data_IF_972576811850
#
_entry.id   IF_972576811850
#
_cell.length_a   1.000
_cell.length_b   1.000
_cell.length_c   1.000
_cell.angle_alpha   90.00
_cell.angle_beta   90.00
_cell.angle_gamma   90.00
#
_symmetry.space_group_name_H-M   'P 1'
#
loop_
_entity.id
_entity.type
_entity.pdbx_description
1 polymer ?
#
# COMPACT_ATOMS: atom_id res chain seq x y z
N UNK A 1 19.09 28.03 -16.06
CA UNK A 1 18.12 27.29 -15.94
C UNK A 1 18.65 25.53 -15.26
N UNK A 2 18.04 25.43 -13.91
CA UNK A 2 18.27 24.17 -13.50
C UNK A 2 16.83 23.18 -14.46
N UNK A 3 17.89 21.94 -14.80
CA UNK A 3 16.63 21.15 -15.60
C UNK A 3 15.54 21.08 -14.16
N UNK A 4 14.48 20.86 -14.70
CA UNK A 4 12.99 20.39 -13.98
C UNK A 4 13.75 18.77 -13.12
N UNK A 5 13.43 18.64 -12.03
CA UNK A 5 13.68 17.55 -11.40
C UNK A 5 12.28 16.62 -11.48
N UNK A 6 12.78 15.54 -11.93
CA UNK A 6 11.45 14.47 -12.75
C UNK A 6 11.40 13.75 -11.37
N UNK A 7 11.10 14.24 -10.28
CA UNK A 7 10.29 13.41 -8.98
C UNK A 7 8.92 12.82 -9.01
N UNK A 8 8.68 12.34 -10.09
CA UNK A 8 7.35 12.45 -9.90
C UNK A 8 6.65 11.28 -10.14
N UNK A 9 6.98 10.47 -8.40
CA UNK A 9 6.37 9.68 -7.97
C UNK A 9 4.96 10.01 -6.97
N UNK A 10 4.08 9.54 -6.24
CA UNK A 10 3.04 10.06 -5.97
C UNK A 10 2.38 8.89 -4.70
N UNK A 11 2.14 9.92 -3.38
CA UNK A 11 1.81 9.71 -2.09
C UNK A 11 0.42 9.62 -1.65
N UNK A 12 -0.13 8.71 -1.08
CA UNK A 12 -1.71 8.64 -0.97
C UNK A 12 -1.60 8.22 0.49
N UNK A 13 -2.23 8.60 1.14
CA UNK A 13 -2.28 8.16 2.77
C UNK A 13 -3.19 8.72 3.12
N UNK A 14 -4.87 7.43 3.62
CA UNK A 14 -6.17 7.35 4.66
C UNK A 14 -5.83 6.89 5.76
N UNK A 15 -6.48 7.93 6.49
CA UNK A 15 -6.59 7.03 7.68
C UNK A 15 -7.94 7.65 8.06
N UNK A 16 -9.04 6.43 8.16
CA UNK A 16 -10.30 6.98 8.80
C UNK A 16 -9.91 7.26 10.62
N UNK A 17 -10.68 8.31 10.92
CA UNK A 17 -10.88 8.62 12.30
C UNK A 17 -12.40 8.04 12.83
N UNK A 18 -12.94 7.34 12.32
CA UNK A 18 -14.49 6.87 12.84
C UNK A 18 -14.15 5.30 12.70
N UNK A 19 -15.02 4.63 13.27
CA UNK A 19 -15.17 2.94 13.07
C UNK A 19 -15.95 3.02 11.28
N UNK A 20 -15.87 1.48 11.63
CA UNK A 20 -16.43 1.92 9.85
C UNK A 20 -17.52 1.62 9.37
N UNK A 21 -18.50 1.23 10.81
CA UNK A 21 -20.28 1.35 11.05
C UNK A 21 -20.46 2.78 10.64
N UNK A 22 -19.87 3.86 11.03
CA UNK A 22 -19.68 5.35 10.96
C UNK A 22 -19.84 5.74 9.47
N UNK A 23 -19.24 5.09 8.48
CA UNK A 23 -18.96 5.11 7.32
C UNK A 23 -19.74 4.37 6.58
N UNK A 24 -20.55 3.42 7.13
CA UNK A 24 -21.42 2.55 6.40
C UNK A 24 -22.74 3.34 7.22
N UNK A 25 -23.10 3.97 7.87
CA UNK A 25 -24.41 4.85 8.30
C UNK A 25 -24.32 6.03 7.37
N UNK A 26 -23.17 6.60 7.23
CA UNK A 26 -23.07 8.20 6.73
C UNK A 26 -23.00 8.25 5.27
N UNK A 27 -22.53 7.23 4.59
CA UNK A 27 -21.89 7.20 3.76
C UNK A 27 -22.19 5.66 2.62
N UNK A 28 -23.59 4.85 3.28
CA UNK A 28 -24.09 3.38 2.51
C UNK A 28 -22.96 2.48 2.53
N UNK A 29 -21.36 2.89 2.90
CA UNK A 29 -20.96 1.85 2.32
C UNK A 29 -19.74 1.97 3.64
N UNK A 30 -19.57 0.52 4.21
CA UNK A 30 -17.55 0.42 4.38
C UNK A 30 -17.07 0.43 3.76
N UNK A 31 -16.89 0.19 2.43
CA UNK A 31 -15.86 -0.01 1.71
C UNK A 31 -15.16 1.41 1.48
N UNK A 32 -15.69 2.42 2.16
CA UNK A 32 -15.37 4.29 1.79
C UNK A 32 -13.88 4.02 1.44
N UNK A 33 -12.92 3.78 2.77
CA UNK A 33 -11.62 3.92 2.56
C UNK A 33 -11.25 3.28 1.39
N UNK A 34 -11.30 2.22 0.59
CA UNK A 34 -10.86 1.70 -0.60
C UNK A 34 -11.61 2.58 -1.41
N UNK A 35 -12.29 2.91 -1.44
CA UNK A 35 -13.16 3.81 -2.90
C UNK A 35 -12.53 5.19 -2.64
N UNK A 36 -12.43 5.85 -1.25
CA UNK A 36 -11.74 7.09 -1.56
C UNK A 36 -9.40 7.03 -1.87
N UNK A 37 -9.59 5.84 -1.52
CA UNK A 37 -7.92 5.69 -1.81
C UNK A 37 -7.89 5.37 -3.68
N UNK A 38 -9.10 4.78 -4.38
CA UNK A 38 -8.65 4.78 -5.56
C UNK A 38 -8.98 6.06 -6.22
N UNK A 39 -9.56 6.88 -5.71
CA UNK A 39 -9.90 8.32 -5.90
C UNK A 39 -8.82 9.27 -5.60
N UNK A 40 -7.96 9.35 -4.30
CA UNK A 40 -6.86 9.80 -4.17
C UNK A 40 -5.58 9.09 -5.46
N UNK A 41 -5.53 8.05 -5.08
CA UNK A 41 -4.77 8.02 -6.00
C UNK A 41 -4.31 7.90 -8.08
N UNK A 42 -5.79 7.41 -8.17
CA UNK A 42 -6.11 8.70 -9.86
C UNK A 42 -5.99 9.86 -9.86
N UNK A 43 -6.17 10.74 -9.27
CA UNK A 43 -6.08 12.45 -8.63
C UNK A 43 -4.49 12.42 -8.97
N UNK A 44 -3.75 11.92 -8.44
CA UNK A 44 -2.14 11.29 -9.09
C UNK A 44 -1.69 10.61 -9.66
N UNK A 45 -2.32 10.54 -10.75
CA UNK A 45 -1.75 9.91 -12.12
C UNK A 45 -0.99 9.88 -12.87
N UNK A 46 -1.01 11.19 -12.82
CA UNK A 46 0.78 11.83 -13.65
C UNK A 46 1.54 11.77 -13.04
N UNK A 47 1.48 11.50 -11.79
CA UNK A 47 2.62 11.27 -10.75
C UNK A 47 2.95 10.00 -10.59
N UNK A 48 3.19 9.07 -11.58
CA UNK A 48 3.84 7.65 -11.91
C UNK A 48 2.89 6.88 -12.70
N UNK A 49 3.49 6.19 -13.61
CA UNK A 49 2.57 5.84 -14.32
C UNK A 49 3.11 3.78 -14.46
N UNK A 50 4.16 3.55 -13.87
CA UNK A 50 5.29 2.58 -14.34
C UNK A 50 5.17 1.92 -13.35
N UNK A 51 4.32 1.89 -11.96
CA UNK A 51 4.01 0.58 -10.79
C UNK A 51 3.32 1.68 -9.65
N UNK A 52 2.34 0.54 -9.44
CA UNK A 52 1.63 1.17 -7.75
C UNK A 52 1.46 0.24 -6.68
N UNK A 53 1.09 0.69 -5.92
CA UNK A 53 0.89 -0.37 -4.65
C UNK A 53 -0.01 0.53 -3.73
N UNK A 54 -0.69 -0.31 -2.95
CA UNK A 54 -1.39 -0.20 -1.31
C UNK A 54 -1.16 -0.75 -0.33
N UNK A 55 -1.08 -0.66 0.78
CA UNK A 55 -1.36 -1.29 1.67
C UNK A 55 -2.29 -0.84 2.43
N UNK A 56 -3.09 -1.73 3.11
CA UNK A 56 -4.02 -1.40 4.20
C UNK A 56 -3.76 -2.10 5.96
N UNK A 57 -4.00 -1.73 6.80
CA UNK A 57 -3.92 -2.27 7.88
C UNK A 57 -5.21 -1.76 8.77
N UNK A 58 -5.87 -3.05 9.41
CA UNK A 58 -6.89 -3.16 10.19
C UNK A 58 -6.64 -2.77 11.64
N UNK A 59 -7.02 -1.72 12.04
CA UNK A 59 -6.92 -1.61 13.99
C UNK A 59 -7.28 -2.95 14.68
N UNK A 60 -6.69 -2.64 16.19
CA UNK A 60 -7.59 -3.68 17.39
C UNK A 60 -8.25 -4.72 16.30
N UNK A 61 -7.19 -5.54 15.86
CA UNK A 61 -7.49 -6.92 15.43
C UNK A 61 -7.40 -7.91 16.69
N UNK A 62 -7.54 -8.63 16.78
CA UNK A 62 -7.32 -10.12 17.92
C UNK A 62 -6.28 -10.66 17.39
N UNK A 63 -5.83 -11.29 18.02
CA UNK A 63 -4.11 -12.02 18.26
C UNK A 63 -4.86 -13.34 16.97
N UNK A 64 -4.01 -13.60 16.50
CA UNK A 64 -4.31 -14.89 15.08
C UNK A 64 -5.25 -14.43 14.30
N UNK A 65 -5.84 -12.87 14.13
CA UNK A 65 -5.89 -12.60 12.67
C UNK A 65 -5.21 -11.50 11.97
N UNK A 66 -5.40 -11.61 10.55
CA UNK A 66 -4.62 -11.15 9.49
C UNK A 66 -5.03 -9.52 9.62
N UNK A 67 -4.10 -8.71 10.20
CA UNK A 67 -4.24 -6.87 10.11
C UNK A 67 -3.86 -6.00 8.63
N UNK A 68 -2.88 -6.61 8.25
CA UNK A 68 -2.20 -6.22 7.11
C UNK A 68 -2.64 -6.90 5.80
N UNK A 69 -2.99 -6.41 4.61
CA UNK A 69 -2.90 -6.36 3.57
C UNK A 69 -1.90 -5.74 2.90
N UNK A 70 -1.18 -6.36 1.55
CA UNK A 70 -0.65 -5.25 0.77
C UNK A 70 -0.46 -6.07 -0.86
N UNK A 71 -0.37 -5.21 -1.74
CA UNK A 71 -0.23 -5.24 -3.12
C UNK A 71 0.32 -4.15 -4.10
N UNK A 72 0.84 -5.00 -5.13
CA UNK A 72 2.04 -3.91 -5.92
C UNK A 72 1.84 -4.57 -7.21
N UNK A 73 2.02 -3.47 -8.08
CA UNK A 73 1.55 -3.76 -9.45
C UNK A 73 2.45 -2.92 -10.46
N UNK A 74 3.32 -3.59 -11.19
CA UNK A 74 3.72 -3.04 -12.26
C UNK A 74 3.11 -3.14 -14.15
N UNK A 75 2.09 -3.33 -13.90
CA UNK A 75 1.49 -3.81 -15.22
C UNK A 75 1.05 -2.56 -15.50
N UNK A 76 0.35 -2.51 -16.79
CA UNK A 76 0.18 -1.37 -17.83
C UNK A 76 -0.49 -0.07 -17.53
N UNK A 77 -0.93 -0.70 -16.58
CA UNK A 77 -2.35 0.40 -15.62
C UNK A 77 -2.41 -0.29 -14.45
N UNK A 78 -1.21 -0.02 -13.84
CA UNK A 78 -1.37 0.04 -12.60
C UNK A 78 -2.09 0.34 -11.07
N UNK A 79 -2.44 1.54 -11.49
CA UNK A 79 -3.96 1.99 -10.71
C UNK A 79 -5.03 0.71 -10.81
N UNK A 80 -5.58 0.27 -11.65
CA UNK A 80 -6.48 0.24 -12.42
C UNK A 80 -6.13 -1.56 -12.05
N UNK A 81 -5.34 -2.47 -12.10
CA UNK A 81 -5.16 -3.79 -11.66
C UNK A 81 -5.02 -3.96 -10.16
N UNK A 82 -4.32 -3.07 -9.11
CA UNK A 82 -4.48 -3.11 -8.29
C UNK A 82 -5.72 -3.10 -7.99
N UNK A 83 -6.58 -1.82 -7.75
CA UNK A 83 -8.19 -2.06 -8.09
C UNK A 83 -9.38 -2.55 -7.78
N UNK A 84 -9.10 -3.95 -9.19
CA UNK A 84 -9.54 -4.57 -9.84
C UNK A 84 -8.99 -5.91 -8.64
N UNK A 85 -7.96 -5.84 -8.51
CA UNK A 85 -7.73 -7.38 -7.35
C UNK A 85 -8.05 -7.04 -6.27
N UNK A 86 -8.19 -5.86 -5.75
CA UNK A 86 -9.13 -5.34 -4.41
C UNK A 86 -10.20 -5.57 -4.49
N UNK A 87 -11.23 -5.37 -5.18
CA UNK A 87 -12.36 -5.93 -5.76
C UNK A 87 -12.63 -7.07 -6.18
N UNK A 88 -11.83 -7.86 -6.43
CA UNK A 88 -12.30 -8.97 -6.45
C UNK A 88 -11.79 -9.60 -5.66
N UNK A 89 -10.91 -9.71 -4.74
CA UNK A 89 -11.19 -10.32 -3.65
C UNK A 89 -12.04 -9.78 -2.57
N UNK A 90 -12.57 -8.94 -2.59
CA UNK A 90 -13.36 -8.72 -1.80
C UNK A 90 -14.91 -9.06 -2.08
N UNK A 91 -15.61 -9.08 -3.66
CA UNK A 91 -16.50 -9.60 -3.94
C UNK A 91 -16.43 -10.82 -3.90
N UNK A 92 -15.54 -12.14 -3.79
CA UNK A 92 -15.27 -13.21 -4.05
C UNK A 92 -15.06 -13.66 -1.90
N UNK A 93 -14.92 -12.70 -1.65
CA UNK A 93 -14.98 -12.85 0.03
C UNK A 93 -16.36 -12.62 0.69
N UNK A 94 -17.76 -11.55 -0.31
CA UNK A 94 -18.73 -11.62 -0.14
C UNK A 94 -19.42 -12.94 -0.62
N UNK A 95 -19.36 -13.16 -1.83
CA UNK A 95 -19.94 -14.34 -2.36
C UNK A 95 -21.59 -14.17 -3.05
N UNK A 96 -22.12 -14.84 -2.96
CA UNK A 96 -23.66 -14.56 -3.12
C UNK A 96 -24.48 -13.89 -1.89
N UNK A 97 -24.32 -13.91 -0.62
CA UNK A 97 -24.93 -13.43 0.30
C UNK A 97 -24.09 -11.58 0.63
N UNK A 98 -24.77 -10.93 0.20
CA UNK A 98 -24.94 -9.23 -0.14
C UNK A 98 -25.24 -8.86 1.59
N UNK A 99 -25.73 -9.68 2.62
CA UNK A 99 -25.93 -9.37 3.72
C UNK A 99 -24.71 -8.90 4.09
N UNK A 100 -23.69 -9.56 4.15
CA UNK A 100 -22.16 -9.09 4.42
C UNK A 100 -22.11 -7.37 4.38
N UNK A 101 -22.53 -7.08 3.32
CA UNK A 101 -22.50 -5.65 3.08
C UNK A 101 -22.84 -4.78 4.31
N UNK A 102 -23.58 -4.70 4.51
CA UNK A 102 -24.25 -4.51 5.93
C UNK A 102 -23.72 -4.87 7.05
N UNK A 103 -22.81 -5.71 7.48
CA UNK A 103 -21.97 -6.10 8.09
C UNK A 103 -20.54 -5.92 8.71
N UNK A 104 -19.89 -4.21 8.71
CA UNK A 104 -18.48 -3.75 8.65
C UNK A 104 -17.70 -4.58 9.98
N UNK A 105 -18.32 -5.41 10.82
CA UNK A 105 -17.25 -5.92 11.55
C UNK A 105 -16.73 -7.36 11.12
N UNK A 106 -17.86 -7.88 10.10
CA UNK A 106 -17.77 -9.32 9.68
C UNK A 106 -17.03 -8.95 8.00
N UNK A 107 -16.90 -8.04 7.73
CA UNK A 107 -15.89 -7.16 6.11
C UNK A 107 -14.41 -6.93 7.10
N UNK A 108 -14.63 -5.79 7.89
CA UNK A 108 -12.74 -6.00 8.52
C UNK A 108 -12.16 -7.56 9.23
N UNK A 109 -13.27 -8.40 9.62
CA UNK A 109 -12.75 -9.27 10.05
C UNK A 109 -11.84 -10.53 8.83
N UNK A 110 -13.05 -10.45 8.20
CA UNK A 110 -12.77 -11.87 7.11
C UNK A 110 -12.28 -11.20 5.94
N UNK A 111 -11.90 -9.91 5.19
CA UNK A 111 -11.95 -9.23 4.11
C UNK A 111 -10.72 -8.72 3.69
N UNK A 112 -9.88 -8.81 2.93
CA UNK A 112 -8.75 -7.90 2.80
C UNK A 112 -9.06 -6.44 2.20
N UNK A 113 -7.87 -5.66 2.74
CA UNK A 113 -7.67 -4.00 2.82
C UNK A 113 -9.28 -3.82 3.36
N UNK A 114 -10.48 -4.05 3.71
CA UNK A 114 -11.62 -3.56 4.43
C UNK A 114 -11.04 -3.14 6.16
N UNK A 115 -10.18 -1.89 6.43
CA UNK A 115 -9.51 -1.52 7.53
C UNK A 115 -9.71 0.20 7.39
N UNK A 116 -8.54 0.88 8.70
CA UNK A 116 -8.75 2.22 8.88
C UNK A 116 -7.57 2.75 7.87
N UNK A 117 -6.33 2.19 8.01
CA UNK A 117 -5.26 2.93 7.88
C UNK A 117 -4.83 2.62 5.88
N UNK A 118 -4.82 3.55 5.17
CA UNK A 118 -4.04 3.45 3.78
C UNK A 118 -2.81 4.01 3.69
N UNK A 119 -2.32 3.47 2.64
CA UNK A 119 -0.93 3.58 2.22
C UNK A 119 -0.92 3.18 0.82
N UNK A 120 -0.95 4.39 0.21
CA UNK A 120 -0.68 3.95 -1.29
C UNK A 120 0.72 5.40 -2.05
N UNK A 121 1.28 4.40 -3.52
CA UNK A 121 2.45 4.48 -3.74
C UNK A 121 2.24 4.42 -5.35
N UNK A 122 2.40 5.90 -6.29
CA UNK A 122 2.76 5.50 -7.16
C UNK A 122 4.09 5.38 -7.87
N UNK A 123 4.90 4.96 -8.40
CA UNK A 123 5.99 4.87 -9.23
C UNK A 123 5.99 5.77 -10.23
N UNK A 124 7.30 6.63 -10.75
CA UNK A 124 8.15 6.80 -11.55
C UNK A 124 9.33 6.18 -11.69
N UNK A 125 9.51 5.16 -12.57
CA UNK A 125 10.81 4.73 -13.04
C UNK A 125 11.85 5.43 -13.85
N UNK A 126 12.57 6.15 -12.71
CA UNK A 126 14.06 6.43 -14.09
C UNK A 126 15.20 5.63 -13.70
N UNK A 127 15.23 4.90 -12.76
CA UNK A 127 16.73 4.11 -13.11
C UNK A 127 16.03 2.62 -12.05
N UNK A 128 16.68 1.53 -12.72
CA UNK A 128 16.56 0.29 -12.09
C UNK A 128 15.83 -0.72 -12.62
N UNK A 129 15.35 -0.65 -14.00
CA UNK A 129 13.92 -1.26 -14.45
C UNK A 129 12.91 -1.48 -14.58
N UNK A 130 12.02 -1.97 -14.55
CA UNK A 130 10.81 -2.24 -13.82
C UNK A 130 10.35 -3.41 -13.61
N UNK A 131 10.33 -3.58 -12.07
CA UNK A 131 10.16 -4.46 -11.41
C UNK A 131 9.19 -4.35 -10.50
N UNK A 132 8.25 -5.37 -9.94
CA UNK A 132 7.45 -5.49 -9.09
C UNK A 132 8.05 -5.24 -7.93
N UNK A 133 9.69 -5.68 -7.08
CA UNK A 133 10.43 -5.42 -6.64
C UNK A 133 10.80 -3.95 -5.89
N UNK A 134 10.78 -3.23 -6.65
CA UNK A 134 10.95 -1.58 -6.94
C UNK A 134 9.50 -0.69 -6.60
N UNK A 135 8.60 -1.44 -6.48
CA UNK A 135 7.23 -0.95 -6.35
C UNK A 135 7.13 -0.68 -4.82
N UNK A 136 7.01 0.25 -3.85
CA UNK A 136 6.30 0.65 -2.61
C UNK A 136 4.90 0.62 -2.65
N UNK A 137 4.34 -0.05 -1.39
CA UNK A 137 5.02 0.17 -0.37
C UNK A 137 5.66 -0.96 -0.17
N UNK A 138 6.85 -0.90 0.29
CA UNK A 138 7.50 -2.11 1.39
C UNK A 138 6.99 -2.46 2.56
N UNK A 139 7.07 -3.53 2.97
CA UNK A 139 6.71 -4.09 4.35
C UNK A 139 7.66 -5.31 5.15
N UNK A 140 7.93 -4.69 6.27
CA UNK A 140 8.93 -5.72 7.32
C UNK A 140 7.89 -6.16 7.90
N UNK A 141 7.66 -7.66 8.13
CA UNK A 141 6.99 -8.65 8.91
C UNK A 141 7.57 -8.65 10.25
N UNK A 142 6.97 -8.51 11.19
CA UNK A 142 7.57 -9.63 12.47
C UNK A 142 6.15 -9.81 13.15
N UNK A 143 6.56 -11.01 13.80
CA UNK A 143 5.06 -11.44 14.79
C UNK A 143 4.73 -10.46 15.66
N UNK A 144 5.57 -9.66 16.21
CA UNK A 144 4.81 -8.52 17.16
C UNK A 144 4.58 -7.13 16.52
N UNK A 145 3.07 -6.65 16.54
CA UNK A 145 2.33 -5.62 16.02
C UNK A 145 3.08 -4.83 15.96
N UNK A 146 3.83 -4.26 17.01
CA UNK A 146 4.69 -3.22 17.38
C UNK A 146 5.84 -2.70 16.29
N UNK A 147 6.67 -3.85 15.68
CA UNK A 147 7.82 -4.24 14.95
C UNK A 147 7.31 -4.21 13.69
N UNK A 148 6.16 -4.28 13.02
CA UNK A 148 5.93 -4.18 11.55
C UNK A 148 6.23 -2.74 11.00
N UNK A 149 6.59 -3.00 10.01
CA UNK A 149 7.28 -1.43 9.39
C UNK A 149 6.42 -1.53 8.03
N UNK A 150 6.01 -0.53 7.27
CA UNK A 150 5.49 -0.53 6.09
C UNK A 150 5.99 1.44 5.27
N UNK A 151 6.44 1.17 4.20
CA UNK A 151 7.43 2.01 3.72
C UNK A 151 7.20 2.58 2.62
N UNK A 152 6.46 3.80 2.59
CA UNK A 152 6.44 3.85 0.64
C UNK A 152 7.37 5.57 0.57
N UNK A 153 7.97 5.97 -0.03
CA UNK A 153 8.76 7.21 -0.16
C UNK A 153 8.97 7.67 -1.70
N UNK A 154 8.90 8.87 -1.59
CA UNK A 154 9.41 9.84 -2.86
C UNK A 154 10.55 10.27 -3.00
N UNK A 155 11.67 9.83 -2.50
CA UNK A 155 12.98 10.19 -2.38
C UNK A 155 14.47 9.21 -2.86
N UNK A 156 15.22 10.09 -3.19
CA UNK A 156 16.62 9.23 -3.75
C UNK A 156 17.32 9.82 -2.56
N UNK A 157 18.16 8.38 -2.40
CA UNK A 157 19.21 8.05 -1.50
C UNK A 157 20.79 9.02 -1.78
N UNK A 158 21.25 9.87 -1.65
CA UNK A 158 22.69 10.43 -2.24
C UNK A 158 24.14 9.79 -1.76
N UNK A 159 23.62 8.96 -0.73
CA UNK A 159 24.46 8.15 0.17
C UNK A 159 24.46 6.64 0.28
N UNK A 160 23.79 5.79 -1.06
CA UNK A 160 23.26 4.76 -0.43
C UNK A 160 25.14 3.49 -0.72
N UNK A 161 26.36 3.82 -1.32
CA UNK A 161 27.16 3.44 -1.02
C UNK A 161 27.57 3.02 -0.14
N UNK A 162 27.26 4.34 0.57
CA UNK A 162 28.00 4.36 2.07
C UNK A 162 27.14 3.55 3.28
N UNK A 163 25.63 4.02 3.00
CA UNK A 163 25.61 2.78 3.95
C UNK A 163 24.65 1.72 3.23
N UNK A 164 25.53 1.04 2.50
CA UNK A 164 25.73 -0.27 2.06
C UNK A 164 26.84 -0.92 2.84
N UNK A 165 28.08 0.05 2.45
CA UNK A 165 29.03 -0.42 3.06
C UNK A 165 29.07 -0.80 4.66
N UNK A 166 28.34 0.28 5.25
CA UNK A 166 28.27 0.06 6.60
C UNK A 166 27.38 -1.27 7.20
N UNK A 167 26.56 -1.50 6.53
CA UNK A 167 25.34 -2.73 6.57
C UNK A 167 26.43 -3.90 6.07
N UNK A 168 26.84 -3.87 5.46
CA UNK A 168 28.36 -5.34 5.16
C UNK A 168 29.10 -5.33 6.72
N UNK A 169 30.17 -4.04 6.76
CA UNK A 169 30.61 -4.07 8.14
C UNK A 169 30.08 -4.54 9.27
N UNK A 170 28.80 -4.20 9.16
CA UNK A 170 28.03 -4.99 10.13
C UNK A 170 27.67 -6.17 10.40
N UNK A 171 27.91 -7.13 9.41
CA UNK A 171 27.93 -8.53 8.85
C UNK A 171 26.90 -8.57 7.61
N UNK A 172 26.17 -8.08 7.56
CA UNK A 172 24.78 -8.07 6.98
C UNK A 172 24.91 -8.68 5.75
N UNK A 173 24.53 -9.09 4.53
CA UNK A 173 24.62 -9.53 3.44
C UNK A 173 23.54 -8.70 2.10
N UNK A 174 23.36 -7.44 2.10
CA UNK A 174 21.96 -6.86 1.39
C UNK A 174 22.02 -7.59 -0.11
N UNK A 175 20.76 -7.92 -0.55
CA UNK A 175 21.06 -8.56 -1.74
C UNK A 175 21.12 -7.83 -2.92
N UNK A 176 20.53 -5.75 -2.88
CA UNK A 176 20.98 -5.40 -3.91
C UNK A 176 21.50 -4.18 -3.65
N UNK A 177 22.03 -3.02 -4.45
CA UNK A 177 23.03 -1.71 -3.58
C UNK A 177 21.42 -0.90 -4.07
N UNK A 178 20.45 -0.51 -3.06
CA UNK A 178 19.37 0.11 -4.06
C UNK A 178 18.70 0.98 -2.25
N UNK A 179 17.89 2.24 -2.99
CA UNK A 179 17.57 3.13 -1.87
C UNK A 179 16.78 2.39 -0.44
N UNK A 180 15.97 1.37 -0.60
CA UNK A 180 15.44 0.42 -0.10
C UNK A 180 15.50 -0.79 0.79
N UNK A 181 16.83 -1.23 -0.04
CA UNK A 181 17.09 -2.58 0.60
C UNK A 181 18.45 -3.07 1.20
N UNK A 182 17.57 -2.90 2.40
CA UNK A 182 18.92 -2.72 3.90
C UNK A 182 18.67 -4.33 4.01
#
# INVERSE_FOLDING_TARGET
MSDAIKHECGIALIRLKKPLDYYLEKYGTALYGVNKMYLLMEKQHNRGQDGAGLANIKLDMPPGTRYISRYRSNDKTPIQDLFQRVNQRIHEGIGDDREKLQNPAWLKENLPFVGELYLGHLRYGTYGGNSIEQCHPFLRQNNWVSRNLILAGNFNMTNVDELFNHLVDLGQHPKEKADTVT
#
